data_IF_622859458118
#
_entry.id   IF_622859458118
#
_cell.length_a   1.000
_cell.length_b   1.000
_cell.length_c   1.000
_cell.angle_alpha   90.00
_cell.angle_beta   90.00
_cell.angle_gamma   90.00
#
_symmetry.space_group_name_H-M   'P 1'
#
loop_
_entity.id
_entity.type
_entity.pdbx_description
1 polymer ?
#
# COMPACT_ATOMS: atom_id res chain seq x y z
N UNK A 1 -13.63 18.23 -5.74
CA UNK A 1 -12.13 18.81 -5.55
C UNK A 1 -11.88 19.66 -6.35
N UNK A 2 -10.66 20.16 -6.24
CA UNK A 2 -9.75 20.28 -7.38
C UNK A 2 -8.92 19.39 -6.87
N UNK A 3 -7.27 19.48 -7.75
CA UNK A 3 -6.95 18.64 -8.03
C UNK A 3 -6.13 18.42 -7.11
N UNK A 4 -5.52 20.00 -6.46
CA UNK A 4 -4.62 19.49 -5.27
C UNK A 4 -5.38 18.71 -4.08
N UNK A 5 -6.40 18.86 -4.03
CA UNK A 5 -6.76 18.61 -2.46
C UNK A 5 -7.01 16.83 -3.06
N UNK A 6 -7.04 16.30 -3.91
CA UNK A 6 -7.06 15.18 -4.62
C UNK A 6 -5.20 14.50 -3.87
N UNK A 7 -4.66 15.60 -4.62
CA UNK A 7 -2.71 14.88 -4.44
C UNK A 7 -2.97 15.10 -3.09
N UNK A 8 -2.95 15.61 -2.64
CA UNK A 8 -2.37 16.40 -0.59
C UNK A 8 -3.49 15.03 -0.32
N UNK A 9 -4.58 14.48 -0.44
CA UNK A 9 -5.69 13.47 0.26
C UNK A 9 -5.13 12.07 0.19
N UNK A 10 -4.31 11.95 -1.25
CA UNK A 10 -3.26 11.34 -0.91
C UNK A 10 -2.10 10.86 -0.53
N UNK A 11 -1.40 11.74 -0.12
CA UNK A 11 -0.09 12.11 0.42
C UNK A 11 -0.60 11.93 2.07
N UNK A 12 -1.46 12.85 2.78
CA UNK A 12 -1.83 12.53 4.22
C UNK A 12 -2.82 11.36 4.48
N UNK A 13 -3.25 10.92 3.44
CA UNK A 13 -4.14 9.97 3.13
C UNK A 13 -3.21 8.24 3.45
N UNK A 14 -1.94 8.23 3.00
CA UNK A 14 -1.22 7.65 3.10
C UNK A 14 0.05 7.62 4.61
N UNK A 15 0.15 9.14 4.95
CA UNK A 15 0.78 9.00 6.24
C UNK A 15 -0.29 8.29 7.61
N UNK A 16 -1.56 9.09 7.44
CA UNK A 16 -2.56 8.90 8.83
C UNK A 16 -2.93 7.48 8.44
N UNK A 17 -3.16 6.78 7.71
CA UNK A 17 -3.32 5.56 7.67
C UNK A 17 -2.54 4.64 8.03
N UNK A 18 -0.97 4.87 7.73
CA UNK A 18 -0.24 4.35 8.57
C UNK A 18 0.59 4.31 9.86
N UNK A 19 -0.16 5.54 10.37
CA UNK A 19 0.29 6.38 11.66
C UNK A 19 -0.82 5.72 12.71
N UNK A 20 -2.01 5.65 12.19
CA UNK A 20 -3.40 4.98 12.65
C UNK A 20 -3.52 3.32 12.89
N UNK A 21 -2.96 2.62 11.66
CA UNK A 21 -2.64 1.31 11.74
C UNK A 21 -1.89 0.58 12.54
N UNK A 22 -0.76 1.41 13.12
CA UNK A 22 0.38 0.87 14.14
C UNK A 22 -0.52 0.56 15.45
N UNK A 23 -1.73 1.46 15.56
CA UNK A 23 -3.07 1.09 17.06
C UNK A 23 -2.94 -0.15 17.14
N UNK A 24 -3.15 -1.13 16.05
CA UNK A 24 -3.59 -2.69 15.77
C UNK A 24 -2.77 -3.41 14.99
N UNK A 25 -1.72 -3.11 14.51
CA UNK A 25 -0.70 -3.79 13.75
C UNK A 25 -0.42 -5.08 14.42
N UNK A 26 -0.31 -6.30 13.82
CA UNK A 26 -0.32 -7.56 14.15
C UNK A 26 -1.19 -8.30 15.29
N UNK A 27 -1.97 -7.56 15.46
CA UNK A 27 -3.05 -8.11 16.72
C UNK A 27 -4.53 -8.54 15.68
N UNK A 28 -5.33 -10.05 16.56
CA UNK A 28 -6.18 -10.71 15.97
C UNK A 28 -6.86 -9.36 16.37
N UNK A 29 -8.06 -9.43 15.12
CA UNK A 29 -9.50 -8.94 15.75
C UNK A 29 -10.06 -8.89 16.99
N UNK A 30 -9.95 -10.29 17.24
CA UNK A 30 -10.55 -10.57 18.69
C UNK A 30 -9.95 -9.63 19.45
N UNK A 31 -8.43 -9.63 19.39
CA UNK A 31 -7.72 -8.89 20.83
C UNK A 31 -8.19 -7.29 19.97
N UNK A 32 -8.25 -6.80 19.43
CA UNK A 32 -8.67 -5.95 19.17
C UNK A 32 -9.98 -4.93 19.54
N UNK A 33 -10.96 -5.97 19.20
CA UNK A 33 -12.40 -6.17 20.13
C UNK A 33 -12.35 -5.78 21.59
N UNK A 34 -11.24 -6.73 22.32
CA UNK A 34 -11.36 -6.88 23.88
C UNK A 34 -10.74 -5.57 24.02
N UNK A 35 -9.62 -4.73 23.55
CA UNK A 35 -9.47 -3.43 23.80
C UNK A 35 -10.04 -2.73 23.70
N UNK A 36 -10.57 -2.60 22.76
CA UNK A 36 -11.69 -1.47 22.02
C UNK A 36 -12.84 -2.36 21.91
N UNK A 37 -13.69 -2.27 23.29
CA UNK A 37 -15.14 -2.91 22.89
C UNK A 37 -16.02 -2.35 22.48
N UNK A 38 -16.23 -1.05 22.00
CA UNK A 38 -17.13 -0.01 21.23
C UNK A 38 -16.40 0.18 20.26
N UNK A 39 -17.22 -0.17 19.26
CA UNK A 39 -17.00 -0.53 17.75
C UNK A 39 -17.61 1.07 17.55
N UNK A 40 -18.60 1.66 17.96
CA UNK A 40 -19.25 3.04 17.52
C UNK A 40 -18.20 3.84 17.81
N UNK A 41 -17.20 4.19 18.79
CA UNK A 41 -16.04 4.72 18.84
C UNK A 41 -14.58 4.49 18.02
N UNK A 42 -14.22 5.85 17.81
CA UNK A 42 -13.10 5.15 17.02
C UNK A 42 -12.19 5.08 17.98
N UNK A 43 -10.75 4.50 17.68
CA UNK A 43 -9.55 3.99 18.69
C UNK A 43 -9.06 5.60 18.48
N UNK A 44 -8.66 5.64 19.81
CA UNK A 44 -7.79 6.93 20.25
C UNK A 44 -6.40 7.25 19.59
N UNK A 45 -6.30 8.48 18.56
CA UNK A 45 -5.02 8.42 17.81
C UNK A 45 -4.50 9.71 18.40
N UNK A 46 -3.42 10.07 18.79
CA UNK A 46 -1.99 8.92 18.39
C UNK A 46 -2.36 8.15 20.16
N UNK A 47 -3.18 8.35 21.01
CA UNK A 47 -3.69 7.81 22.56
C UNK A 47 -3.58 6.27 22.29
N UNK A 48 -3.92 5.45 21.22
CA UNK A 48 -4.14 4.38 21.58
C UNK A 48 -3.36 3.62 22.48
N UNK A 49 -3.95 2.11 22.45
CA UNK A 49 -2.98 1.30 23.24
C UNK A 49 -1.92 0.83 22.90
N UNK A 50 -0.62 0.98 23.75
CA UNK A 50 0.95 0.24 22.57
C UNK A 50 0.91 -0.78 22.96
N UNK A 51 1.09 -1.78 22.01
CA UNK A 51 1.74 -2.81 21.75
C UNK A 51 3.16 -3.29 22.21
N UNK A 52 3.87 -4.14 22.04
CA UNK A 52 5.03 -4.24 21.73
C UNK A 52 5.66 -4.09 20.85
N UNK A 53 4.94 -3.89 19.68
CA UNK A 53 5.65 -3.82 18.20
C UNK A 53 5.05 -2.42 18.55
N UNK A 54 4.21 -1.34 18.70
CA UNK A 54 3.98 0.06 18.25
C UNK A 54 4.79 0.72 19.17
N UNK A 55 5.08 -0.05 20.38
CA UNK A 55 5.69 0.52 21.48
C UNK A 55 7.34 1.37 21.21
N UNK A 56 8.03 0.76 19.52
CA UNK A 56 9.12 0.54 19.03
C UNK A 56 9.37 2.64 18.21
N UNK A 57 8.10 2.82 17.94
CA UNK A 57 7.52 4.19 17.81
C UNK A 57 6.79 5.17 18.43
N UNK A 58 7.23 6.76 18.12
CA UNK A 58 6.55 7.55 19.24
C UNK A 58 5.25 7.36 18.76
N UNK A 59 4.24 8.32 19.76
CA UNK A 59 3.01 8.03 19.53
C UNK A 59 2.73 8.88 17.98
N UNK A 60 1.92 8.89 17.05
CA UNK A 60 1.19 9.44 15.82
C UNK A 60 2.48 9.59 15.31
N UNK A 61 3.90 8.66 15.44
CA UNK A 61 4.49 8.50 14.20
C UNK A 61 4.55 7.43 12.86
N UNK A 62 4.81 7.58 12.09
CA UNK A 62 4.52 6.45 10.68
C UNK A 62 5.38 5.67 10.78
N UNK A 63 5.61 4.40 9.20
CA UNK A 63 6.36 3.18 9.55
C UNK A 63 7.06 3.47 8.25
N UNK A 64 7.82 2.41 7.45
CA UNK A 64 8.48 2.46 6.31
C UNK A 64 7.68 2.19 5.14
N UNK A 65 5.93 2.32 5.71
CA UNK A 65 4.92 2.73 4.29
C UNK A 65 5.31 4.09 3.71
N UNK A 66 4.98 5.08 4.76
CA UNK A 66 5.01 6.56 4.46
C UNK A 66 6.46 6.53 4.14
N UNK A 67 7.42 6.20 4.81
CA UNK A 67 8.98 6.15 4.43
C UNK A 67 9.24 5.82 2.97
N UNK A 68 9.13 4.68 2.80
CA UNK A 68 9.01 4.15 1.42
C UNK A 68 8.39 5.00 0.36
N UNK A 69 6.82 5.71 0.69
CA UNK A 69 6.67 6.48 0.33
C UNK A 69 7.08 7.79 -0.25
N UNK A 70 7.68 8.10 0.27
CA UNK A 70 8.77 9.79 0.50
C UNK A 70 9.76 9.30 -0.53
N UNK A 71 10.59 8.68 -0.21
CA UNK A 71 11.61 7.75 -1.11
C UNK A 71 11.73 7.72 -2.00
N UNK A 72 10.76 6.94 -2.76
CA UNK A 72 9.71 6.68 -3.96
C UNK A 72 9.08 7.81 -4.70
N UNK A 73 8.52 8.75 -3.94
CA UNK A 73 8.26 10.51 -4.48
C UNK A 73 9.01 11.09 -4.94
N UNK A 74 10.40 11.10 -3.96
CA UNK A 74 11.47 11.90 -4.50
C UNK A 74 12.23 10.91 -5.59
N UNK A 75 12.06 9.88 -5.51
CA UNK A 75 12.62 9.20 -7.20
C UNK A 75 11.87 9.98 -8.17
N UNK A 76 10.77 9.07 -8.31
CA UNK A 76 10.31 10.25 -9.68
C UNK A 76 10.37 11.75 -9.85
N UNK A 77 10.34 12.14 -8.37
CA UNK A 77 10.04 13.69 -8.72
C UNK A 77 11.64 14.43 -9.38
N UNK A 78 12.35 13.71 -9.11
CA UNK A 78 13.92 14.19 -9.24
C UNK A 78 14.38 13.34 -9.94
N UNK A 79 13.91 12.65 -10.11
CA UNK A 79 15.27 11.39 -10.86
C UNK A 79 14.39 10.34 -11.34
N UNK A 80 13.40 10.89 -12.56
CA UNK A 80 12.51 10.47 -12.99
C UNK A 80 12.36 8.54 -13.26
N UNK A 81 12.03 8.21 -11.86
CA UNK A 81 12.07 7.04 -11.62
C UNK A 81 13.07 5.77 -11.74
N UNK A 82 14.85 6.53 -11.28
CA UNK A 82 15.41 6.20 -12.07
C UNK A 82 15.20 4.45 -10.57
N UNK A 83 15.19 3.53 -10.91
CA UNK A 83 15.20 2.30 -10.39
C UNK A 83 16.69 1.92 -8.89
N UNK A 84 17.69 2.41 -9.66
CA UNK A 84 19.06 1.96 -8.96
C UNK A 84 19.06 2.91 -8.25
N UNK A 85 18.57 4.48 -8.48
CA UNK A 85 18.29 5.44 -7.27
C UNK A 85 17.53 5.38 -6.14
N UNK A 86 16.34 4.36 -6.64
CA UNK A 86 15.73 4.44 -5.43
C UNK A 86 16.49 2.61 -4.45
N UNK A 87 16.63 2.14 -5.18
CA UNK A 87 18.09 1.06 -4.85
C UNK A 87 18.38 1.69 -3.77
N UNK A 88 19.22 2.49 -3.92
CA UNK A 88 20.26 3.36 -3.02
C UNK A 88 19.85 3.86 -2.06
N UNK A 89 18.62 4.86 -2.35
CA UNK A 89 17.64 5.49 -1.29
C UNK A 89 17.56 4.52 -0.17
N UNK A 90 16.76 3.43 -0.65
CA UNK A 90 16.02 2.26 0.26
C UNK A 90 17.21 1.91 1.10
N UNK A 91 18.40 1.10 0.72
CA UNK A 91 19.30 1.37 1.51
C UNK A 91 20.51 2.00 2.40
N UNK A 92 19.92 3.42 1.90
CA UNK A 92 20.35 4.42 2.76
C UNK A 92 19.81 4.67 3.70
N UNK A 93 18.35 4.67 3.91
CA UNK A 93 17.42 4.83 4.70
C UNK A 93 16.95 3.56 5.45
N UNK A 94 17.40 2.46 5.07
CA UNK A 94 18.11 1.12 6.03
C UNK A 94 18.53 1.30 7.25
N UNK A 95 19.89 1.92 6.55
CA UNK A 95 21.04 2.05 7.35
C UNK A 95 20.82 3.21 8.48
N UNK A 96 20.01 4.54 8.08
CA UNK A 96 20.37 5.68 8.65
C UNK A 96 19.06 6.09 8.87
N UNK A 97 18.04 5.83 8.37
CA UNK A 97 16.51 6.65 9.19
C UNK A 97 16.58 7.46 8.03
N UNK A 98 15.80 8.36 8.73
CA UNK A 98 15.59 9.74 7.89
C UNK A 98 16.40 10.66 9.37
N UNK A 99 17.42 11.27 9.43
CA UNK A 99 18.29 11.85 10.30
C UNK A 99 17.60 13.17 10.38
N UNK A 100 17.20 13.44 9.62
CA UNK A 100 16.07 15.12 9.85
C UNK A 100 15.19 14.92 10.68
N UNK A 101 14.43 13.97 10.93
CA UNK A 101 13.62 13.46 11.85
C UNK A 101 13.79 12.54 13.04
N UNK A 102 14.86 12.94 13.26
CA UNK A 102 15.46 12.01 14.67
C UNK A 102 15.63 10.63 14.04
N UNK A 103 15.81 10.07 13.50
CA UNK A 103 15.43 8.77 12.87
C UNK A 103 17.37 7.89 12.88
N UNK A 104 17.59 7.06 12.99
CA UNK A 104 19.00 6.05 13.05
C UNK A 104 19.04 5.16 12.39
N UNK A 105 17.68 4.49 11.52
CA UNK A 105 17.56 3.46 10.69
C UNK A 105 16.44 2.91 10.68
N UNK A 106 16.24 2.63 9.54
CA UNK A 106 14.85 2.27 9.07
C UNK A 106 13.78 0.88 9.81
N UNK A 107 13.00 1.74 10.27
CA UNK A 107 11.74 0.86 11.10
C UNK A 107 11.11 0.14 10.56
N UNK A 108 10.31 -0.64 10.95
CA UNK A 108 9.18 -1.30 10.14
C UNK A 108 9.24 -2.54 8.91
N UNK A 109 10.71 -2.43 8.24
CA UNK A 109 11.45 -3.08 7.22
C UNK A 109 10.81 -4.50 7.10
N UNK A 110 10.02 -4.62 6.19
CA UNK A 110 9.35 -6.33 5.61
C UNK A 110 10.73 -7.00 5.69
N UNK A 111 10.19 -8.33 5.77
CA UNK A 111 11.59 -9.49 5.64
C UNK A 111 11.64 -9.80 4.18
N UNK A 112 10.82 -9.18 2.89
CA UNK A 112 11.25 -9.08 1.79
C UNK A 112 11.85 -8.27 1.22
N UNK A 113 12.02 -6.85 1.73
CA UNK A 113 12.64 -6.04 1.42
C UNK A 113 13.61 -6.09 2.21
N UNK A 114 14.12 -6.68 3.13
CA UNK A 114 15.57 -7.09 3.74
C UNK A 114 16.59 -7.82 2.68
N UNK A 115 15.58 -9.00 2.49
CA UNK A 115 15.94 -10.05 1.57
C UNK A 115 17.28 -9.57 0.50
N UNK A 116 15.87 -8.63 -0.47
CA UNK A 116 16.03 -8.39 -2.03
C UNK A 116 17.21 -7.16 -1.77
N UNK A 117 17.14 -6.25 -0.55
CA UNK A 117 18.39 -5.52 -0.87
C UNK A 117 19.88 -6.38 -0.57
N UNK A 118 19.89 -7.07 0.26
CA UNK A 118 20.84 -8.04 0.33
C UNK A 118 21.58 -9.11 -0.71
N UNK A 119 20.49 -9.00 -1.61
CA UNK A 119 20.41 -10.04 -2.47
C UNK A 119 22.08 -9.22 -4.02
N UNK A 120 22.49 -10.15 -4.49
CA UNK A 120 23.97 -9.63 -5.03
C UNK A 120 23.67 -8.79 -6.54
N UNK A 121 24.41 -7.70 -7.02
CA UNK A 121 24.30 -6.93 -7.85
C UNK A 121 23.04 -6.13 -7.25
N UNK A 122 22.28 -5.88 -6.32
CA UNK A 122 20.78 -5.18 -6.38
C UNK A 122 20.75 -3.92 -6.42
N UNK A 123 22.67 -2.75 -6.38
CA UNK A 123 22.81 -1.67 -6.44
C UNK A 123 22.74 -1.66 -8.28
N UNK A 124 23.67 -2.62 -9.26
CA UNK A 124 23.59 -2.34 -10.15
C UNK A 124 22.42 -2.51 -11.15
N UNK A 125 21.98 -3.68 -10.61
CA UNK A 125 20.59 -4.03 -11.47
C UNK A 125 19.27 -4.73 -10.62
N UNK A 126 18.86 -3.77 -10.15
CA UNK A 126 17.91 -3.65 -9.12
C UNK A 126 16.58 -5.28 -9.25
N UNK A 127 16.18 -4.99 -10.27
CA UNK A 127 15.48 -5.56 -11.06
C UNK A 127 15.90 -6.84 -11.53
N UNK A 128 16.95 -7.45 -11.47
CA UNK A 128 17.06 -8.65 -11.64
C UNK A 128 17.76 -9.77 -10.47
N UNK A 129 17.84 -8.89 -9.10
CA UNK A 129 18.42 -8.98 -7.74
C UNK A 129 17.10 -9.60 -7.06
N UNK A 130 16.05 -8.45 -7.64
CA UNK A 130 14.09 -8.79 -6.87
C UNK A 130 13.87 -10.34 -7.60
N UNK A 131 14.30 -10.07 -8.90
CA UNK A 131 13.77 -11.58 -9.87
C UNK A 131 14.59 -12.70 -9.24
N UNK A 132 15.78 -12.31 -9.17
CA UNK A 132 16.65 -13.80 -7.82
C UNK A 132 15.99 -14.08 -6.95
N UNK A 133 15.99 -13.22 -6.44
CA UNK A 133 15.33 -13.07 -4.75
C UNK A 133 13.83 -14.00 -4.40
N UNK A 134 13.04 -12.96 -5.55
CA UNK A 134 11.82 -13.75 -5.93
C UNK A 134 11.77 -15.39 -6.55
N UNK A 135 12.96 -15.39 -7.41
CA UNK A 135 12.81 -16.88 -8.06
C UNK A 135 13.16 -17.92 -6.69
N UNK A 136 14.29 -17.90 -6.27
CA UNK A 136 14.72 -18.50 -5.18
C UNK A 136 13.85 -19.27 -3.91
N UNK A 137 12.68 -17.77 -3.80
CA UNK A 137 11.46 -18.82 -2.83
C UNK A 137 10.24 -19.68 -3.78
N UNK A 138 11.19 -20.24 -4.86
CA UNK A 138 9.85 -21.15 -5.70
C UNK A 138 9.03 -20.18 -6.52
N UNK A 139 8.88 -18.75 -6.57
CA UNK A 139 7.77 -17.84 -7.17
C UNK A 139 6.77 -18.03 -6.10
N UNK A 140 6.58 -17.73 -5.10
CA UNK A 140 5.75 -18.22 -3.86
C UNK A 140 5.40 -17.13 -3.08
N UNK A 141 6.17 -15.67 -2.67
CA UNK A 141 6.52 -14.57 -2.11
C UNK A 141 5.75 -13.45 -2.97
N UNK A 142 4.77 -13.07 -2.46
CA UNK A 142 3.72 -11.90 -2.96
C UNK A 142 3.60 -10.93 -1.64
N UNK A 143 3.99 -10.22 -0.90
CA UNK A 143 3.94 -9.29 0.03
C UNK A 143 3.32 -7.83 -0.62
N UNK A 144 3.23 -7.03 0.42
CA UNK A 144 2.38 -5.65 -0.40
C UNK A 144 3.11 -4.99 -0.20
N UNK A 145 4.55 -5.49 0.58
CA UNK A 145 5.59 -3.87 0.81
C UNK A 145 5.71 -3.10 -0.37
N UNK A 146 5.38 -3.32 -1.65
CA UNK A 146 5.56 -2.21 -3.16
C UNK A 146 3.87 -2.01 -2.84
N UNK A 147 2.58 -2.49 -2.71
CA UNK A 147 1.57 -1.44 -2.65
C UNK A 147 1.51 -1.00 -1.83
N UNK A 148 2.36 -0.52 -0.69
CA UNK A 148 1.99 0.19 0.41
C UNK A 148 2.40 1.94 0.12
N UNK A 149 3.11 1.73 -0.91
CA UNK A 149 3.89 3.12 -1.65
C UNK A 149 3.70 3.13 -2.61
N UNK A 150 2.74 2.59 -3.73
CA UNK A 150 2.75 2.83 -5.02
C UNK A 150 2.19 3.73 -5.66
N UNK A 151 1.44 4.20 -4.50
CA UNK A 151 0.17 5.36 -4.50
C UNK A 151 1.44 6.61 -5.18
N UNK A 152 2.37 7.23 -5.11
CA UNK A 152 3.45 7.74 -5.55
C UNK A 152 3.49 7.80 -6.76
N UNK A 153 3.14 6.55 -7.54
CA UNK A 153 3.28 6.56 -8.82
C UNK A 153 2.19 7.22 -9.74
N UNK A 154 0.78 6.73 -9.13
CA UNK A 154 -0.26 7.54 -9.54
C UNK A 154 -0.01 9.45 -9.18
N UNK A 155 0.44 9.78 -8.19
CA UNK A 155 0.40 11.08 -7.59
C UNK A 155 1.21 11.95 -8.66
N UNK A 156 2.47 11.25 -8.89
CA UNK A 156 3.46 11.80 -9.83
C UNK A 156 3.08 12.09 -11.70
N UNK A 157 2.59 10.98 -11.73
CA UNK A 157 1.98 10.17 -13.14
C UNK A 157 0.79 10.63 -13.31
N UNK A 158 -0.35 11.27 -12.59
CA UNK A 158 -1.68 10.57 -13.01
C UNK A 158 -2.48 11.21 -14.39
N UNK A 159 -1.95 11.98 -15.02
CA UNK A 159 -2.17 12.55 -16.42
C UNK A 159 -2.03 12.04 -17.59
N UNK A 160 -0.76 11.16 -17.11
CA UNK A 160 -0.34 9.79 -18.29
C UNK A 160 -0.11 8.46 -17.74
N UNK A 161 -1.25 7.94 -17.86
CA UNK A 161 -1.56 6.41 -17.65
C UNK A 161 -0.65 5.87 -17.78
N UNK A 162 -0.01 5.54 -18.98
CA UNK A 162 1.25 4.48 -19.91
C UNK A 162 2.31 4.49 -19.02
N UNK A 163 2.83 6.23 -18.93
CA UNK A 163 3.80 6.43 -17.99
C UNK A 163 3.58 6.31 -16.18
N UNK A 164 2.53 6.19 -16.05
CA UNK A 164 1.97 5.63 -14.79
C UNK A 164 2.29 4.50 -14.37
N UNK A 165 1.52 3.67 -15.00
CA UNK A 165 2.08 2.47 -15.34
C UNK A 165 3.20 1.60 -15.54
N UNK A 166 3.94 1.74 -15.98
CA UNK A 166 5.31 1.27 -16.21
C UNK A 166 6.28 1.79 -15.59
N UNK A 167 5.94 3.13 -14.89
CA UNK A 167 6.86 3.64 -13.66
C UNK A 167 6.32 2.35 -12.32
N UNK A 168 5.01 2.00 -12.05
CA UNK A 168 4.46 1.66 -11.06
C UNK A 168 4.72 0.06 -10.80
N UNK A 169 5.04 -0.91 -12.38
CA UNK A 169 5.40 -1.94 -13.06
C UNK A 169 7.01 -2.23 -12.10
N UNK A 170 7.77 -1.09 -12.29
CA UNK A 170 9.14 -0.85 -12.04
C UNK A 170 9.55 -1.06 -10.96
N UNK A 171 8.74 0.04 -10.10
CA UNK A 171 8.93 0.67 -8.57
C UNK A 171 8.39 -0.61 -7.46
N UNK A 172 7.70 -1.22 -8.76
CA UNK A 172 7.23 -2.73 -7.38
C UNK A 172 8.24 -3.85 -7.84
N UNK A 173 8.63 -3.88 -8.88
CA UNK A 173 9.27 -5.11 -9.04
C UNK A 173 11.14 -4.80 -8.79
N UNK A 174 11.23 -3.49 -8.51
CA UNK A 174 12.56 -3.25 -7.98
C UNK A 174 12.85 -3.75 -6.76
N UNK A 175 11.84 -4.16 -5.16
CA UNK A 175 11.61 -4.95 -4.43
C UNK A 175 10.98 -6.44 -4.33
N UNK A 176 9.94 -6.19 -4.92
CA UNK A 176 8.63 -7.42 -5.27
C UNK A 176 8.41 -7.83 -6.58
N UNK A 177 9.32 -8.81 -7.43
CA UNK A 177 9.21 -9.46 -8.37
C UNK A 177 7.87 -9.57 -8.88
N UNK A 178 7.26 -10.09 -7.62
CA UNK A 178 5.92 -11.24 -7.73
C UNK A 178 4.69 -10.34 -9.00
N UNK A 179 4.40 -11.33 -10.25
CA UNK A 179 3.27 -10.59 -10.70
C UNK A 179 2.07 -10.23 -9.71
N UNK A 180 1.99 -11.24 -8.81
CA UNK A 180 0.32 -10.35 -8.45
C UNK A 180 1.18 -9.14 -7.21
N UNK A 181 1.96 -8.60 -7.03
CA UNK A 181 2.34 -7.19 -6.65
C UNK A 181 2.52 -6.13 -7.57
N UNK A 182 2.81 -6.72 -9.04
CA UNK A 182 2.81 -5.95 -9.71
C UNK A 182 1.25 -5.41 -10.10
N UNK A 183 0.16 -6.60 -10.10
CA UNK A 183 -1.52 -6.42 -10.02
C UNK A 183 -1.93 -5.68 -9.22
N UNK A 184 -1.23 -5.51 -8.29
CA UNK A 184 -1.72 -4.94 -6.52
C UNK A 184 -1.38 -3.36 -7.35
N UNK A 185 -0.06 -2.78 -7.44
CA UNK A 185 0.57 -1.85 -7.69
C UNK A 185 -0.50 -0.50 -9.06
N UNK A 186 -0.26 -1.98 -10.07
CA UNK A 186 -1.45 -1.20 -11.17
C UNK A 186 -2.44 -0.75 -10.68
N UNK A 187 -3.49 -1.88 -10.19
CA UNK A 187 -4.56 -1.54 -9.57
C UNK A 187 -5.04 0.00 -8.87
N UNK A 188 -4.29 -0.42 -8.00
CA UNK A 188 -4.67 0.72 -6.76
C UNK A 188 -3.85 2.76 -7.64
N UNK A 189 -2.64 2.36 -8.74
CA UNK A 189 -2.39 3.16 -9.24
C UNK A 189 -3.43 3.54 -10.41
N UNK A 190 -3.77 2.84 -10.75
CA UNK A 190 -4.98 3.24 -11.82
C UNK A 190 -6.49 3.73 -11.24
N UNK A 191 -6.76 3.09 -9.71
CA UNK A 191 -7.93 3.52 -9.24
C UNK A 191 -7.96 4.89 -9.17
N UNK A 192 -6.62 5.48 -8.60
CA UNK A 192 -6.37 6.92 -8.17
C UNK A 192 -5.98 7.84 -9.10
N UNK A 193 -5.25 7.35 -10.16
CA UNK A 193 -5.60 8.04 -11.58
C UNK A 193 -7.24 8.40 -11.83
N UNK A 194 -8.00 7.42 -12.37
CA UNK A 194 -9.07 7.41 -13.07
C UNK A 194 -10.16 8.24 -11.89
N UNK A 195 -9.86 8.34 -10.29
CA UNK A 195 -10.85 9.19 -9.58
C UNK A 195 -10.55 10.70 -9.96
N UNK A 196 -9.12 11.00 -10.51
CA UNK A 196 -8.31 12.12 -10.35
C UNK A 196 -9.03 12.51 -11.48
N UNK A 197 -8.66 12.06 -12.64
CA UNK A 197 -9.54 12.42 -13.86
C UNK A 197 -10.77 12.50 -14.10
N UNK A 198 -11.57 11.48 -13.71
CA UNK A 198 -13.05 11.62 -14.14
C UNK A 198 -13.53 11.10 -13.06
N UNK A 199 -13.77 11.97 -11.99
CA UNK A 199 -13.79 12.20 -10.70
C UNK A 199 -15.73 12.02 -10.41
N UNK A 200 -16.44 12.29 -12.04
CA UNK A 200 -17.77 11.93 -11.51
C UNK A 200 -18.41 10.31 -12.46
N UNK A 201 -17.26 9.69 -12.73
CA UNK A 201 -17.51 8.45 -13.06
C UNK A 201 -18.36 7.49 -11.74
N UNK A 202 -19.49 6.57 -12.33
CA UNK A 202 -19.47 5.58 -11.54
C UNK A 202 -18.94 5.01 -10.94
N UNK A 203 -18.65 4.56 -9.87
CA UNK A 203 -17.83 4.10 -8.90
C UNK A 203 -17.34 2.51 -9.33
N UNK A 204 -18.23 2.08 -9.49
CA UNK A 204 -18.55 0.40 -10.35
C UNK A 204 -18.08 0.07 -11.55
N UNK A 205 -18.24 1.29 -12.81
CA UNK A 205 -17.94 1.13 -13.57
C UNK A 205 -16.37 1.46 -13.54
N UNK A 206 -15.94 2.39 -13.31
CA UNK A 206 -14.29 3.18 -13.33
C UNK A 206 -13.74 1.92 -12.42
N UNK A 207 -13.72 1.14 -11.19
CA UNK A 207 -13.52 -0.16 -10.80
C UNK A 207 -13.77 -1.40 -11.95
N UNK A 208 -14.24 -1.55 -12.86
CA UNK A 208 -14.53 -2.39 -13.89
C UNK A 208 -13.41 -1.77 -14.76
N UNK A 209 -13.47 -0.96 -15.51
CA UNK A 209 -12.24 -0.20 -15.91
C UNK A 209 -10.82 -0.31 -15.37
N UNK A 210 -10.50 -0.34 -14.28
CA UNK A 210 -9.53 -0.78 -13.31
C UNK A 210 -8.94 -2.19 -13.19
N UNK A 211 -9.68 -3.01 -13.32
CA UNK A 211 -9.61 -4.68 -13.36
C UNK A 211 -9.42 -4.77 -14.84
N UNK A 212 -10.35 -4.47 -15.81
CA UNK A 212 -9.87 -4.93 -17.24
C UNK A 212 -8.46 -4.18 -17.40
N UNK A 213 -8.44 -2.90 -17.05
CA UNK A 213 -6.73 -2.47 -17.59
C UNK A 213 -5.71 -3.25 -16.65
N UNK A 214 -5.62 -3.39 -15.74
CA UNK A 214 -4.83 -4.06 -14.55
C UNK A 214 -4.50 -5.92 -16.01
N UNK A 215 -5.80 -6.59 -16.20
CA UNK A 215 -5.44 -7.76 -16.37
C UNK A 215 -5.14 -7.66 -17.56
N UNK A 216 -5.41 -6.85 -18.26
CA UNK A 216 -4.67 -6.38 -19.92
C UNK A 216 -3.31 -5.98 -19.69
N UNK A 217 -2.79 -4.98 -18.68
CA UNK A 217 -1.47 -4.38 -18.72
C UNK A 217 -0.23 -6.01 -18.17
N UNK A 218 -0.52 -6.68 -17.66
CA UNK A 218 -0.03 -7.73 -17.03
C UNK A 218 -0.28 -8.92 -18.27
N UNK A 219 -1.20 -9.20 -18.88
CA UNK A 219 -1.19 -10.67 -19.88
C UNK A 219 -1.17 -11.75 -19.11
N UNK A 220 -0.40 -12.77 -19.89
CA UNK A 220 0.10 -14.11 -18.96
C UNK A 220 0.98 -14.20 -18.41
N UNK A 221 1.87 -13.23 -17.56
CA UNK A 221 2.81 -12.58 -16.00
C UNK A 221 1.12 -13.26 -14.84
N UNK A 222 0.32 -12.58 -15.05
CA UNK A 222 -0.33 -13.03 -14.19
C UNK A 222 -1.38 -14.52 -14.33
N UNK A 223 -0.73 -15.56 -14.15
CA UNK A 223 -1.50 -16.96 -13.94
C UNK A 223 -3.15 -16.85 -14.02
N UNK A 224 -4.06 -17.78 -14.79
CA UNK A 224 -5.23 -17.37 -14.48
C UNK A 224 -5.55 -18.02 -13.35
N UNK A 225 -5.26 -18.57 -12.55
CA UNK A 225 -5.39 -18.35 -10.58
C UNK A 225 -5.60 -17.32 -10.35
N UNK A 226 -4.39 -16.25 -10.76
CA UNK A 226 -4.32 -14.99 -9.82
C UNK A 226 -5.12 -14.30 -10.65
N UNK A 227 -5.61 -14.53 -11.72
CA UNK A 227 -6.73 -13.53 -12.41
C UNK A 227 -8.19 -14.17 -11.58
N UNK A 228 -7.83 -15.06 -11.08
CA UNK A 228 -9.58 -15.31 -10.50
C UNK A 228 -9.53 -14.38 -8.63
N UNK A 229 -8.34 -14.54 -8.49
CA UNK A 229 -8.62 -14.00 -7.11
C UNK A 229 -8.08 -12.65 -7.15
N UNK A 230 -7.66 -11.69 -8.38
CA UNK A 230 -7.74 -10.96 -8.21
C UNK A 230 -9.26 -10.24 -8.34
N UNK A 231 -9.44 -10.58 -9.32
CA UNK A 231 -11.35 -10.19 -9.60
C UNK A 231 -11.72 -10.47 -8.18
N UNK A 232 -11.89 -11.63 -7.48
CA UNK A 232 -12.48 -11.84 -6.39
C UNK A 232 -12.03 -10.45 -4.85
N UNK A 233 -11.05 -10.40 -5.22
CA UNK A 233 -10.65 -9.36 -3.69
C UNK A 233 -11.11 -8.18 -4.42
N UNK A 234 -10.81 -7.94 -5.63
CA UNK A 234 -11.53 -6.64 -6.09
C UNK A 234 -13.06 -6.31 -6.43
N UNK A 235 -13.80 -7.65 -5.98
CA UNK A 235 -15.23 -7.59 -6.78
C UNK A 235 -16.08 -6.82 -5.74
N UNK A 236 -17.31 -6.58 -6.02
CA UNK A 236 -18.35 -5.82 -5.56
C UNK A 236 -18.81 -5.95 -4.24
N UNK A 237 -19.26 -7.63 -3.92
CA UNK A 237 -19.47 -8.25 -3.07
C UNK A 237 -18.77 -8.57 -1.66
N UNK A 238 -17.38 -8.36 -1.60
CA UNK A 238 -16.54 -8.88 -0.91
C UNK A 238 -16.72 -7.22 0.26
N UNK A 239 -16.91 -8.13 1.46
CA UNK A 239 -16.97 -7.63 3.02
C UNK A 239 -15.69 -7.62 3.87
N UNK A 240 -15.73 -6.71 4.85
CA UNK A 240 -14.28 -6.91 5.55
C UNK A 240 -14.00 -8.37 6.14
N UNK A 241 -15.11 -9.06 6.86
CA UNK A 241 -15.07 -10.33 7.39
C UNK A 241 -14.62 -11.57 6.01
N UNK A 242 -14.85 -11.24 4.76
CA UNK A 242 -14.33 -12.17 3.81
C UNK A 242 -12.95 -11.84 3.56
N UNK A 243 -12.01 -10.73 3.64
CA UNK A 243 -11.13 -10.45 3.64
C UNK A 243 -10.17 -11.36 4.25
N UNK A 244 -10.82 -11.38 6.04
CA UNK A 244 -9.59 -12.21 6.77
C UNK A 244 -8.79 -11.29 7.12
N UNK A 245 -8.38 -9.90 7.05
CA UNK A 245 -7.08 -9.14 7.34
C UNK A 245 -5.89 -9.43 8.73
N UNK A 246 -6.53 -10.37 9.59
CA UNK A 246 -5.90 -10.93 10.18
C UNK A 246 -5.32 -12.25 9.87
N UNK A 247 -5.20 -12.76 9.13
CA UNK A 247 -5.00 -14.25 9.10
C UNK A 247 -3.14 -14.47 8.89
N UNK A 248 -2.90 -15.26 9.96
CA UNK A 248 -1.54 -15.18 10.35
C UNK A 248 -0.81 -15.84 8.79
N UNK A 249 -1.28 -16.13 8.12
CA UNK A 249 -0.75 -16.95 7.52
C UNK A 249 -0.10 -16.75 6.11
N UNK A 250 -0.99 -15.28 6.04
CA UNK A 250 -1.21 -14.32 4.66
C UNK A 250 -1.90 -12.53 5.57
N UNK A 251 -0.84 -12.73 6.50
CA UNK A 251 -1.50 -11.34 6.52
C UNK A 251 -0.73 -10.46 6.01
N UNK A 252 0.54 -10.03 5.20
CA UNK A 252 0.98 -9.29 4.41
C UNK A 252 0.72 -9.15 2.98
N UNK A 253 -0.43 -10.20 2.82
CA UNK A 253 -0.67 -10.74 1.02
C UNK A 253 -1.11 -9.53 0.30
N UNK A 254 -0.72 -9.39 -1.01
CA UNK A 254 -0.91 -8.34 -1.79
C UNK A 254 -2.31 -7.78 -1.75
N UNK A 255 -3.23 -9.12 -2.04
CA UNK A 255 -4.36 -8.86 -2.43
C UNK A 255 -5.04 -8.80 -1.50
N UNK A 256 -4.74 -8.85 -0.28
CA UNK A 256 -5.53 -8.60 1.26
C UNK A 256 -5.31 -6.80 1.27
N UNK A 257 -4.26 -6.26 0.86
CA UNK A 257 -4.07 -5.10 1.15
C UNK A 257 -4.48 -3.85 -0.10
N UNK A 258 -4.74 -5.02 -1.65
CA UNK A 258 -5.30 -4.54 -2.28
C UNK A 258 -6.93 -3.92 -1.89
N UNK A 259 -7.14 -5.10 -1.21
CA UNK A 259 -8.89 -4.90 -1.47
C UNK A 259 -9.52 -4.73 0.23
N UNK A 260 -8.23 -3.75 0.58
CA UNK A 260 -8.54 -3.12 1.91
C UNK A 260 -8.91 -1.50 1.33
N UNK A 261 -7.96 -1.07 0.68
CA UNK A 261 -8.35 -0.35 -0.90
C UNK A 261 -9.48 -0.01 -1.24
N UNK A 262 -9.74 -1.14 -1.91
CA UNK A 262 -11.35 -1.05 -2.73
C UNK A 262 -11.98 -0.99 -1.67
N UNK A 263 -12.11 -1.69 -0.28
CA UNK A 263 -13.25 -1.41 0.51
C UNK A 263 -13.26 -0.32 1.05
N UNK A 264 -12.04 0.73 1.43
CA UNK A 264 -12.05 2.12 1.26
C UNK A 264 -12.52 2.86 0.31
N UNK A 265 -12.75 2.58 -1.16
CA UNK A 265 -12.88 3.42 -2.47
C UNK A 265 -14.49 3.26 -2.19
N UNK A 266 -15.02 2.32 -2.01
CA UNK A 266 -16.38 1.80 -2.07
C UNK A 266 -17.54 2.08 -0.58
N UNK A 267 -16.31 2.85 0.21
CA UNK A 267 -17.15 3.30 1.58
C UNK A 267 -18.07 4.56 1.41
N UNK A 268 -19.25 4.48 1.68
CA UNK A 268 -20.31 5.68 2.06
C UNK A 268 -19.90 6.36 3.06
N UNK A 269 -19.32 6.05 4.41
CA UNK A 269 -18.55 6.50 5.34
C UNK A 269 -17.79 7.79 5.33
N UNK A 270 -17.46 8.26 6.24
CA UNK A 270 -16.09 9.25 5.96
C UNK A 270 -14.70 8.70 6.12
N UNK A 271 -13.93 9.15 5.54
CA UNK A 271 -12.56 8.79 5.67
C UNK A 271 -11.80 7.77 6.83
N UNK A 272 -12.55 8.82 8.22
CA UNK A 272 -11.71 8.21 9.26
C UNK A 272 -12.67 7.35 10.21
N UNK A 273 -14.09 7.08 9.53
CA UNK A 273 -14.56 5.90 9.82
C UNK A 273 -14.43 5.10 9.23
N UNK A 274 -13.84 5.11 8.04
CA UNK A 274 -13.65 3.71 7.10
C UNK A 274 -12.24 3.44 7.44
N UNK A 275 -11.26 4.46 8.14
CA UNK A 275 -9.93 3.81 8.41
C UNK A 275 -10.36 3.31 9.35
N UNK A 276 -10.90 3.74 10.09
CA UNK A 276 -11.09 2.74 11.53
C UNK A 276 -11.91 1.69 11.11
N UNK A 277 -12.86 1.38 10.39
CA UNK A 277 -13.23 -0.02 10.23
C UNK A 277 -12.44 -0.63 9.67
N UNK A 278 -11.20 -0.62 8.84
CA UNK A 278 -9.88 -1.15 8.28
C UNK A 278 -9.11 -1.62 9.62
N UNK A 279 -8.55 -0.51 10.42
CA UNK A 279 -7.17 -0.40 11.40
C UNK A 279 -7.99 -1.47 12.29
N UNK A 280 -9.83 -1.48 12.94
CA UNK A 280 -10.19 -2.72 13.94
C UNK A 280 -10.19 -4.15 13.28
N UNK A 281 -9.50 -4.33 11.98
CA UNK A 281 -9.49 -5.66 11.56
C UNK A 281 -8.50 -6.32 12.21
N UNK A 282 -7.32 -5.37 12.88
CA UNK A 282 -6.03 -5.87 12.76
C UNK A 282 -4.78 -6.60 11.91
N UNK A 283 -4.03 -7.44 11.57
CA UNK A 283 -3.68 -7.80 10.53
C UNK A 283 -2.29 -6.62 10.46
N UNK A 284 -2.21 -6.62 9.11
CA UNK A 284 -1.06 -5.93 8.40
C UNK A 284 -1.90 -4.60 8.43
N UNK A 285 -2.41 -3.69 9.37
CA UNK A 285 -3.42 -2.68 9.65
C UNK A 285 -2.26 -1.15 9.55
N UNK A 286 -1.35 -1.39 9.56
CA UNK A 286 -0.62 -0.11 9.29
C UNK A 286 -0.89 -0.10 7.25
N UNK A 287 0.00 -0.88 6.81
CA UNK A 287 -0.20 -1.22 5.04
C UNK A 287 -1.68 -1.44 4.63
N UNK A 288 -3.00 -1.69 5.44
CA UNK A 288 -3.94 -1.52 5.24
C UNK A 288 -4.79 -0.14 5.12
N UNK A 289 -4.40 0.45 6.36
CA UNK A 289 -4.44 1.54 6.35
C UNK A 289 -4.19 2.64 5.66
N UNK A 290 -2.58 2.47 4.92
CA UNK A 290 -1.46 3.28 3.99
C UNK A 290 -2.28 3.36 2.49
N UNK A 291 -3.41 2.02 2.25
CA UNK A 291 -3.75 1.55 1.42
C UNK A 291 -5.32 1.83 0.93
N UNK A 292 -5.69 2.85 1.78
CA UNK A 292 -6.86 3.52 1.82
C UNK A 292 -6.64 4.80 2.22
N UNK A 293 -5.39 5.54 1.33
CA UNK A 293 -5.15 6.58 1.45
C UNK A 293 -5.89 7.52 0.95
N UNK A 294 -6.85 7.10 -0.43
CA UNK A 294 -8.27 7.76 -0.87
C UNK A 294 -9.16 7.31 -1.09
N UNK A 295 -10.14 7.56 -0.18
CA UNK A 295 -11.51 7.49 -0.17
C UNK A 295 -12.02 8.74 0.16
N UNK A 296 -12.38 9.63 -1.23
CA UNK A 296 -13.08 11.37 -1.07
C UNK A 296 -13.61 10.96 -2.63
N UNK A 297 -14.33 9.78 -3.02
CA UNK A 297 -15.55 10.29 -4.35
C UNK A 297 -16.82 10.34 -3.82
N UNK A 298 -17.14 10.47 -2.20
CA UNK A 298 -18.40 11.09 -1.58
C UNK A 298 -18.11 12.71 -0.90
N UNK A 299 -16.94 13.72 -1.92
CA UNK A 299 -17.44 14.93 -1.69
C UNK A 299 -17.28 15.49 -0.38
N UNK A 300 -17.05 14.49 0.87
CA UNK A 300 -17.12 14.93 2.23
C UNK A 300 -15.44 15.57 2.88
N UNK A 301 -15.00 16.69 2.74
CA UNK A 301 -14.35 17.50 3.23
C UNK A 301 -13.17 16.79 3.97
N UNK A 302 -12.00 16.51 3.83
CA UNK A 302 -11.24 16.64 5.26
C UNK A 302 -11.35 17.35 6.05
#
# INVERSE_FOLDING_TARGET
>A
MNLIDHLLGCAYGQALGDAYGLSTEYQKRCAVADTYPDATQLIPFPNYVQSQHSGRWIRGDWTDDTDQWLLLMETLSKHDGDVKIFARKLNMWIRHGFPELDDFGGLGLGVNVAKVVQTEGFYENPLEASRNAWESTGRQAAPNGAVMRCSASAVVHYNNIDKMKSTAIQMCQTTHFDPRCVASCVAVCLAIAYIIQSPDDDLESLIGRVQQETLATLGDALLPIYREEFLWYTGQDRTLDDLRLDDDKVIGYTFKCLAAGFYGLRSTRSFQETLNDLIRQGGDADTNGASDSYNNHNNKKF
#
